data_IF_654980268443
#
_entry.id   IF_654980268443
#
_cell.length_a   1.000
_cell.length_b   1.000
_cell.length_c   1.000
_cell.angle_alpha   90.00
_cell.angle_beta   90.00
_cell.angle_gamma   90.00
#
_symmetry.space_group_name_H-M   'P 1'
#
loop_
_entity.id
_entity.type
_entity.pdbx_description
1 polymer ?
#
# COMPACT_ATOMS: atom_id res chain seq x y z
N UNK A 1 -17.84 1.58 -31.53
CA UNK A 1 -18.03 1.53 -30.31
C UNK A 1 -19.72 2.40 -30.02
N UNK A 2 -20.57 1.45 -29.99
CA UNK A 2 -21.70 1.86 -30.28
C UNK A 2 -22.63 2.24 -28.67
N UNK A 3 -22.35 3.64 -28.38
CA UNK A 3 -23.42 3.64 -26.84
C UNK A 3 -25.10 3.87 -27.42
N UNK A 4 -26.23 3.55 -26.64
CA UNK A 4 -27.35 3.73 -27.21
C UNK A 4 -27.48 4.24 -25.84
N UNK A 5 -28.35 5.15 -25.77
CA UNK A 5 -28.22 6.76 -24.60
C UNK A 5 -29.93 7.34 -24.47
N UNK A 6 -30.84 7.24 -23.98
CA UNK A 6 -32.51 7.16 -24.00
C UNK A 6 -32.55 8.50 -23.13
N UNK A 7 -32.79 9.33 -22.69
CA UNK A 7 -33.56 10.85 -22.40
C UNK A 7 -34.99 11.01 -21.83
N UNK A 8 -35.07 11.12 -20.56
CA UNK A 8 -36.34 10.91 -19.67
C UNK A 8 -37.53 9.46 -20.19
N UNK A 9 -36.39 8.45 -19.64
CA UNK A 9 -37.03 7.43 -20.21
C UNK A 9 -38.35 7.57 -19.37
N UNK A 10 -39.40 6.14 -19.65
CA UNK A 10 -40.33 5.75 -18.81
C UNK A 10 -39.83 4.71 -17.68
N UNK A 11 -39.95 4.53 -17.32
CA UNK A 11 -39.33 3.42 -15.77
C UNK A 11 -39.59 2.01 -16.67
N UNK A 12 -40.41 1.92 -17.19
CA UNK A 12 -40.40 0.63 -18.03
C UNK A 12 -39.68 0.14 -19.29
N UNK A 13 -39.04 1.62 -20.06
CA UNK A 13 -38.44 1.51 -20.97
C UNK A 13 -36.58 1.73 -20.77
N UNK A 14 -36.82 2.50 -19.25
CA UNK A 14 -35.12 1.73 -18.17
C UNK A 14 -35.23 0.94 -18.11
N UNK A 15 -36.22 0.07 -17.82
CA UNK A 15 -35.92 -1.53 -17.60
C UNK A 15 -35.53 -2.12 -18.36
N UNK A 16 -36.15 -2.12 -19.52
CA UNK A 16 -35.91 -2.77 -21.16
C UNK A 16 -34.23 -3.03 -21.43
N UNK A 17 -33.98 -1.14 -21.25
CA UNK A 17 -32.62 -0.90 -21.62
C UNK A 17 -31.81 -1.49 -20.00
N UNK A 18 -32.28 -1.56 -19.31
CA UNK A 18 -30.79 -2.36 -18.01
C UNK A 18 -31.46 -3.91 -18.32
N UNK A 19 -32.42 -4.87 -18.83
CA UNK A 19 -32.17 -6.05 -19.10
C UNK A 19 -31.38 -6.41 -19.91
N UNK A 20 -31.27 -5.74 -20.92
CA UNK A 20 -30.69 -5.46 -22.40
C UNK A 20 -29.26 -5.53 -21.98
N UNK A 21 -28.60 -4.49 -21.10
CA UNK A 21 -27.18 -4.11 -21.19
C UNK A 21 -27.19 -5.58 -20.08
N UNK A 22 -27.50 -5.81 -18.91
CA UNK A 22 -27.08 -6.91 -18.02
C UNK A 22 -26.73 -8.38 -19.03
N UNK A 23 -27.46 -8.68 -20.14
CA UNK A 23 -27.37 -9.42 -20.63
C UNK A 23 -26.17 -9.50 -21.81
N UNK A 24 -25.82 -8.03 -22.33
CA UNK A 24 -24.78 -7.94 -22.70
C UNK A 24 -22.99 -7.63 -22.25
N UNK A 25 -23.43 -7.58 -20.83
CA UNK A 25 -22.47 -7.07 -20.01
C UNK A 25 -21.81 -5.85 -20.65
N UNK A 26 -22.65 -4.92 -20.25
CA UNK A 26 -22.49 -3.04 -20.81
C UNK A 26 -22.17 -2.74 -19.71
N UNK A 27 -21.55 -1.83 -19.61
CA UNK A 27 -21.03 -0.63 -18.79
C UNK A 27 -22.24 0.53 -18.83
N UNK A 28 -23.18 0.68 -17.76
CA UNK A 28 -24.23 1.11 -17.56
C UNK A 28 -24.16 2.67 -16.70
N UNK A 29 -24.17 3.56 -17.05
CA UNK A 29 -25.17 5.13 -16.85
C UNK A 29 -26.23 5.33 -16.45
N UNK A 30 -26.74 5.52 -14.95
CA UNK A 30 -27.98 6.00 -14.96
C UNK A 30 -27.55 7.39 -14.37
N UNK A 31 -28.56 8.32 -14.54
CA UNK A 31 -28.79 9.97 -13.95
C UNK A 31 -30.39 10.10 -13.71
N UNK A 32 -30.76 10.24 -12.37
CA UNK A 32 -32.20 10.42 -12.14
C UNK A 32 -31.87 10.83 -11.05
N UNK A 33 -33.48 11.26 -10.15
CA UNK A 33 -33.94 11.56 -8.86
C UNK A 33 -34.52 9.95 -8.58
N UNK A 34 -33.67 9.76 -7.63
CA UNK A 34 -33.68 8.36 -6.65
C UNK A 34 -33.88 8.94 -4.86
N UNK A 35 -33.66 7.33 -4.31
CA UNK A 35 -33.50 7.12 -2.97
C UNK A 35 -33.00 6.18 -3.29
N UNK A 36 -31.79 5.63 -1.99
CA UNK A 36 -30.82 4.56 -1.97
C UNK A 36 -31.07 4.42 -0.56
N UNK A 37 -30.94 2.65 -0.47
CA UNK A 37 -30.78 2.12 0.94
C UNK A 37 -30.04 0.89 0.81
N UNK A 38 -28.70 0.73 1.49
CA UNK A 38 -27.76 -0.32 1.59
C UNK A 38 -28.19 -1.10 2.86
N UNK A 39 -27.71 -2.51 2.80
CA UNK A 39 -28.34 -3.84 4.14
C UNK A 39 -27.22 -4.47 4.02
N UNK A 40 -25.69 -4.63 4.74
CA UNK A 40 -24.90 -5.76 4.99
C UNK A 40 -24.51 -5.71 6.00
N UNK A 41 -22.93 -5.61 6.22
CA UNK A 41 -21.81 -4.97 7.28
C UNK A 41 -22.47 -3.69 7.85
N UNK A 42 -23.32 -3.26 7.19
CA UNK A 42 -23.92 -1.63 8.15
C UNK A 42 -25.21 -1.62 7.25
N UNK A 43 -26.08 -0.68 7.98
CA UNK A 43 -27.13 0.15 7.45
C UNK A 43 -26.78 1.23 6.90
N UNK A 44 -27.85 1.96 5.66
CA UNK A 44 -27.48 3.39 5.33
C UNK A 44 -28.62 3.48 4.09
N UNK A 45 -29.23 4.92 4.82
CA UNK A 45 -30.46 5.46 3.92
C UNK A 45 -30.11 6.71 3.32
N UNK A 46 -30.10 6.94 1.84
CA UNK A 46 -30.06 8.22 1.33
C UNK A 46 -31.33 8.41 0.56
N UNK A 47 -31.60 9.67 1.38
CA UNK A 47 -33.09 10.80 0.45
C UNK A 47 -32.97 10.85 -0.51
N UNK A 48 -34.26 11.55 -1.12
CA UNK A 48 -34.19 11.85 -2.41
C UNK A 48 -33.22 12.83 -2.75
N UNK A 49 -32.77 12.76 -4.04
CA UNK A 49 -32.26 13.31 -4.95
C UNK A 49 -31.39 13.02 -5.72
N UNK A 50 -30.75 13.75 -7.09
CA UNK A 50 -30.33 13.22 -7.93
C UNK A 50 -29.00 12.91 -7.82
N UNK A 51 -29.00 11.64 -8.66
CA UNK A 51 -27.68 10.55 -8.64
C UNK A 51 -26.93 10.14 -9.87
N UNK A 52 -26.14 10.00 -10.20
CA UNK A 52 -25.00 8.90 -10.94
C UNK A 52 -24.85 7.77 -10.60
N UNK A 53 -25.58 6.97 -11.34
CA UNK A 53 -25.37 5.67 -10.47
C UNK A 53 -24.71 4.90 -11.70
N UNK A 54 -23.55 4.27 -11.78
CA UNK A 54 -22.66 3.72 -12.47
C UNK A 54 -22.77 1.87 -12.24
N UNK A 55 -22.96 1.10 -12.59
CA UNK A 55 -23.06 -0.53 -13.22
C UNK A 55 -21.81 -1.00 -14.26
N UNK A 56 -21.18 -1.52 -13.25
CA UNK A 56 -19.77 -2.16 -14.08
C UNK A 56 -19.72 -3.43 -14.91
N UNK A 57 -19.65 -4.17 -15.82
CA UNK A 57 -19.63 -5.46 -15.93
C UNK A 57 -18.89 -6.23 -15.35
N UNK A 58 -18.17 -6.43 -14.09
CA UNK A 58 -17.39 -6.71 -12.93
C UNK A 58 -18.60 -7.24 -12.25
N UNK A 59 -19.88 -6.48 -11.73
CA UNK A 59 -20.64 -6.22 -11.23
C UNK A 59 -20.02 -5.16 -9.95
N UNK A 60 -19.43 -4.13 -9.99
CA UNK A 60 -19.55 -3.20 -9.07
C UNK A 60 -20.21 -1.88 -9.36
N UNK A 61 -20.74 -1.89 -8.52
CA UNK A 61 -22.05 -0.40 -8.40
C UNK A 61 -21.67 0.88 -7.38
N UNK A 62 -21.65 2.10 -8.23
CA UNK A 62 -21.27 3.40 -7.64
C UNK A 62 -22.70 4.14 -7.58
N UNK A 63 -22.65 4.78 -6.26
CA UNK A 63 -23.64 5.67 -6.52
C UNK A 63 -22.95 7.39 -5.85
N UNK A 64 -22.90 8.13 -6.42
CA UNK A 64 -22.62 9.45 -7.05
C UNK A 64 -23.34 10.72 -6.53
N UNK A 65 -22.91 11.68 -5.20
CA UNK A 65 -23.64 12.88 -5.20
C UNK A 65 -22.80 14.04 -6.12
N UNK A 66 -22.99 15.04 -5.99
CA UNK A 66 -22.86 16.27 -6.60
C UNK A 66 -21.24 16.36 -6.19
N UNK A 67 -20.67 16.53 -4.85
CA UNK A 67 -19.96 16.17 -4.38
C UNK A 67 -18.90 15.27 -4.05
N UNK A 68 -17.59 15.34 -3.75
CA UNK A 68 -16.59 14.17 -3.24
C UNK A 68 -16.33 13.43 -4.24
N UNK A 69 -15.06 12.46 -4.33
CA UNK A 69 -14.25 11.93 -4.89
C UNK A 69 -14.70 10.56 -4.94
N UNK A 70 -15.46 10.19 -3.80
CA UNK A 70 -15.52 8.48 -3.61
C UNK A 70 -17.21 8.68 -3.59
N UNK A 71 -17.61 7.21 -4.43
CA UNK A 71 -19.16 7.34 -4.15
C UNK A 71 -19.20 7.34 -2.92
N UNK A 72 -20.78 7.46 -2.65
CA UNK A 72 -21.52 7.70 -1.18
C UNK A 72 -21.82 6.28 -0.90
N UNK A 73 -22.22 5.47 -1.72
CA UNK A 73 -22.65 3.89 -1.70
C UNK A 73 -22.38 3.27 -2.82
N UNK A 74 -21.85 1.92 -2.67
CA UNK A 74 -21.04 1.10 -3.57
C UNK A 74 -21.02 -0.22 -3.31
N UNK A 75 -21.39 -1.19 -4.40
CA UNK A 75 -21.23 -2.60 -4.32
C UNK A 75 -19.89 -2.65 -5.26
N UNK A 76 -18.31 -3.84 -4.38
CA UNK A 76 -17.54 -4.10 -4.93
C UNK A 76 -17.85 -5.11 -6.19
N UNK A 77 -16.95 -5.53 -6.85
CA UNK A 77 -16.93 -6.57 -8.34
C UNK A 77 -17.59 -7.45 -7.83
N UNK A 78 -18.04 -8.71 -8.37
CA UNK A 78 -18.66 -10.24 -7.99
C UNK A 78 -20.12 -9.38 -7.76
N UNK A 79 -20.87 -8.96 -7.35
CA UNK A 79 -22.18 -8.65 -7.37
C UNK A 79 -22.68 -8.60 -8.39
N UNK A 80 -23.80 -9.27 -8.02
CA UNK A 80 -25.11 -9.40 -9.12
C UNK A 80 -26.05 -8.40 -9.22
N UNK A 81 -26.07 -7.52 -10.31
CA UNK A 81 -27.23 -6.45 -10.79
C UNK A 81 -28.94 -6.71 -11.18
N UNK A 82 -29.54 -6.18 -10.56
CA UNK A 82 -30.72 -6.51 -11.24
C UNK A 82 -31.96 -5.77 -11.01
N UNK A 83 -33.08 -5.23 -12.17
CA UNK A 83 -33.65 -4.02 -12.55
C UNK A 83 -35.03 -4.74 -12.21
N UNK A 84 -36.07 -3.79 -11.76
CA UNK A 84 -37.13 -4.13 -11.70
C UNK A 84 -37.99 -2.72 -11.64
N UNK A 85 -39.62 -2.84 -12.02
CA UNK A 85 -40.46 -1.81 -11.87
C UNK A 85 -41.70 -2.07 -10.84
N UNK A 86 -41.65 -1.92 -9.51
CA UNK A 86 -42.36 -2.18 -8.56
C UNK A 86 -43.11 -0.99 -8.19
N UNK A 87 -44.45 -0.93 -8.14
CA UNK A 87 -45.28 0.66 -7.90
C UNK A 87 -44.88 1.36 -8.73
N UNK A 88 -44.76 0.88 -9.92
CA UNK A 88 -44.28 2.10 -11.40
C UNK A 88 -43.34 2.67 -11.43
N UNK A 89 -42.26 2.40 -10.57
CA UNK A 89 -41.03 2.85 -10.36
C UNK A 89 -39.70 2.35 -10.33
N UNK A 90 -38.94 2.28 -11.52
CA UNK A 90 -37.71 1.77 -11.61
C UNK A 90 -36.96 1.57 -10.10
N UNK A 91 -36.77 -0.06 -9.82
CA UNK A 91 -35.38 -0.23 -8.89
C UNK A 91 -34.68 -1.12 -9.53
N UNK A 92 -33.43 -0.70 -9.09
CA UNK A 92 -31.82 -1.01 -9.34
C UNK A 92 -31.51 -2.33 -7.79
N UNK A 93 -31.17 -2.80 -7.93
CA UNK A 93 -30.25 -3.60 -7.11
C UNK A 93 -29.03 -4.29 -7.71
N UNK A 94 -28.02 -4.00 -6.60
CA UNK A 94 -26.97 -4.44 -6.77
C UNK A 94 -26.39 -5.84 -5.19
N UNK A 95 -26.35 -7.09 -5.16
CA UNK A 95 -26.44 -7.64 -4.60
C UNK A 95 -25.36 -8.85 -4.84
N UNK A 96 -24.48 -8.64 -3.37
CA UNK A 96 -23.36 -9.97 -3.01
C UNK A 96 -23.69 -11.01 -2.00
N UNK A 97 -23.41 -12.01 -2.32
CA UNK A 97 -23.76 -13.18 -1.89
C UNK A 97 -22.76 -13.52 -0.35
N UNK A 98 -21.22 -12.77 -0.36
CA UNK A 98 -20.41 -13.21 1.01
C UNK A 98 -19.46 -11.41 1.33
N UNK A 99 -19.74 -10.90 1.97
CA UNK A 99 -20.86 -11.14 2.95
C UNK A 99 -22.19 -10.80 2.55
N UNK A 100 -23.29 -11.41 2.87
CA UNK A 100 -24.67 -11.25 2.39
C UNK A 100 -24.91 -9.41 2.10
N UNK A 101 -24.49 -8.68 1.02
CA UNK A 101 -24.68 -6.94 0.99
C UNK A 101 -26.17 -6.90 0.08
N UNK A 102 -26.71 -5.83 0.50
CA UNK A 102 -27.69 -5.51 -0.75
C UNK A 102 -27.76 -3.95 -1.33
N UNK A 103 -27.12 -3.41 -2.18
CA UNK A 103 -27.44 -1.83 -2.12
C UNK A 103 -28.91 -1.68 -3.09
N UNK A 104 -29.84 -1.38 -2.76
CA UNK A 104 -30.81 -0.74 -3.63
C UNK A 104 -31.22 0.87 -3.88
N UNK A 105 -31.09 1.13 -5.37
CA UNK A 105 -31.58 2.47 -5.49
C UNK A 105 -33.39 2.75 -6.72
N UNK A 106 -34.12 3.46 -5.72
CA UNK A 106 -34.99 3.69 -6.27
C UNK A 106 -35.53 4.99 -7.02
N UNK A 107 -35.51 4.66 -8.55
CA UNK A 107 -36.05 6.20 -9.17
C UNK A 107 -36.93 5.99 -9.16
N UNK A 108 -37.85 8.10 -8.60
CA UNK A 108 -38.69 8.53 -8.63
C UNK A 108 -38.85 8.95 -10.33
N UNK A 109 -37.58 9.52 -10.84
CA UNK A 109 -37.19 9.84 -12.25
C UNK A 109 -35.97 9.68 -12.73
N UNK A 110 -36.22 8.93 -14.10
CA UNK A 110 -34.68 8.78 -14.77
C UNK A 110 -33.93 9.77 -15.82
N UNK A 111 -33.40 10.33 -15.65
CA UNK A 111 -33.26 11.49 -16.75
C UNK A 111 -32.43 10.94 -17.81
N UNK A 112 -31.26 10.12 -17.47
CA UNK A 112 -30.63 9.82 -18.52
C UNK A 112 -30.33 8.62 -18.45
N UNK A 113 -30.58 7.24 -19.15
CA UNK A 113 -29.67 5.97 -18.99
C UNK A 113 -28.74 5.85 -20.69
N UNK A 114 -27.62 5.13 -20.10
CA UNK A 114 -26.76 4.94 -21.10
C UNK A 114 -26.49 3.71 -20.87
N UNK A 115 -25.56 2.56 -22.33
CA UNK A 115 -25.61 1.47 -22.20
C UNK A 115 -24.08 1.60 -23.37
N UNK A 116 -23.04 0.84 -22.38
CA UNK A 116 -21.23 1.13 -23.24
C UNK A 116 -20.64 -0.08 -23.16
N UNK A 117 -20.40 -0.51 -23.89
CA UNK A 117 -19.82 -2.15 -24.44
C UNK A 117 -18.21 -1.78 -23.94
N UNK A 118 -17.59 -2.11 -22.77
CA UNK A 118 -16.31 -1.84 -22.71
C UNK A 118 -15.55 -2.86 -23.09
N UNK A 119 -14.49 -2.57 -24.27
CA UNK A 119 -13.13 -3.57 -24.34
C UNK A 119 -11.82 -3.45 -23.98
N UNK A 120 -11.30 -4.15 -23.22
CA UNK A 120 -10.19 -3.61 -22.76
C UNK A 120 -9.70 -3.05 -21.88
N UNK A 121 -8.26 -3.50 -21.05
CA UNK A 121 -7.58 -2.28 -20.43
C UNK A 121 -8.44 -2.68 -18.52
N UNK A 122 -7.79 -3.59 -17.93
CA UNK A 122 -8.18 -4.23 -16.49
C UNK A 122 -6.95 -3.87 -15.66
N UNK A 123 -5.51 -3.49 -16.44
CA UNK A 123 -4.44 -3.12 -15.98
C UNK A 123 -4.01 -1.63 -16.13
N UNK A 124 -3.64 -1.28 -14.89
CA UNK A 124 -3.27 0.20 -14.91
C UNK A 124 -1.82 0.25 -14.21
N UNK A 125 -1.26 0.66 -15.38
CA UNK A 125 0.69 0.74 -15.05
C UNK A 125 0.81 2.16 -14.05
N UNK A 126 0.63 1.51 -13.03
CA UNK A 126 0.76 2.61 -11.67
C UNK A 126 2.06 2.61 -11.92
N UNK A 127 2.92 3.99 -12.24
CA UNK A 127 4.29 4.16 -11.66
C UNK A 127 4.59 4.86 -10.85
N UNK A 128 5.49 5.24 -9.54
CA UNK A 128 6.09 5.69 -8.87
C UNK A 128 4.89 5.37 -7.51
N UNK A 129 4.73 3.92 -7.42
CA UNK A 129 3.85 3.11 -6.24
C UNK A 129 4.95 2.74 -4.95
N UNK A 130 4.68 2.75 -4.18
CA UNK A 130 5.46 2.28 -3.11
C UNK A 130 6.15 1.16 -3.11
N UNK A 131 6.07 -0.57 -4.17
CA UNK A 131 6.30 -1.44 -4.83
C UNK A 131 7.87 -0.58 -5.50
N UNK A 132 7.58 0.06 -6.81
CA UNK A 132 8.79 0.67 -6.98
C UNK A 132 9.67 1.28 -6.29
N UNK A 133 9.03 2.44 -4.74
CA UNK A 133 10.23 2.81 -3.96
C UNK A 133 10.99 1.07 -3.09
N UNK A 134 10.24 -0.20 -3.13
CA UNK A 134 10.80 -1.09 -2.32
C UNK A 134 12.35 -1.60 -4.02
N UNK A 135 11.60 -2.17 -4.58
CA UNK A 135 12.34 -2.32 -5.83
C UNK A 135 14.04 -1.74 -5.78
N UNK A 136 13.63 -0.27 -5.77
CA UNK A 136 15.01 1.03 -5.62
C UNK A 136 15.59 0.54 -4.39
N UNK A 137 15.03 0.53 -3.05
CA UNK A 137 15.77 0.38 -2.32
C UNK A 137 16.40 -1.01 -1.88
N UNK A 138 15.91 -2.53 -2.52
CA UNK A 138 16.21 -3.56 -2.90
C UNK A 138 17.95 -3.67 -3.35
N UNK A 139 17.22 -2.67 -4.97
CA UNK A 139 18.67 -2.21 -6.12
C UNK A 139 19.52 -1.94 -5.20
N UNK A 140 19.41 -0.83 -4.62
CA UNK A 140 20.10 -0.24 -3.83
C UNK A 140 20.27 0.25 -2.73
N UNK A 141 20.40 -1.07 -1.72
CA UNK A 141 20.52 -0.39 -0.02
C UNK A 141 21.29 0.67 0.56
N UNK A 142 22.51 0.97 -0.01
CA UNK A 142 23.22 2.63 0.45
C UNK A 142 22.09 3.30 0.46
N UNK A 143 21.05 3.46 -0.48
CA UNK A 143 20.28 4.62 -0.74
C UNK A 143 19.61 4.55 1.13
N UNK A 144 19.22 4.34 1.47
CA UNK A 144 18.59 3.73 3.02
C UNK A 144 19.92 3.97 3.86
N UNK A 145 20.88 3.54 3.96
CA UNK A 145 22.14 3.44 5.00
C UNK A 145 23.18 2.59 4.18
N UNK A 146 24.18 3.10 4.21
CA UNK A 146 25.79 2.55 3.01
C UNK A 146 25.89 0.94 3.62
N UNK A 147 25.54 0.46 5.00
CA UNK A 147 25.94 -0.59 5.86
C UNK A 147 24.49 -1.26 5.52
N UNK A 148 23.75 -0.72 5.02
CA UNK A 148 22.31 -1.64 5.06
C UNK A 148 22.24 -2.57 3.93
N UNK A 149 21.78 -3.70 4.72
CA UNK A 149 21.83 -5.62 4.28
C UNK A 149 20.54 -6.12 4.02
N UNK A 150 19.47 -5.46 2.92
CA UNK A 150 18.14 -5.97 3.33
C UNK A 150 17.93 -7.68 3.42
N UNK A 151 17.05 -8.06 4.07
CA UNK A 151 16.91 -9.83 3.93
C UNK A 151 15.64 -10.17 3.70
N UNK A 152 14.70 -9.58 4.46
CA UNK A 152 13.27 -9.87 4.18
C UNK A 152 12.03 -9.08 3.50
N UNK A 153 11.48 -9.06 2.94
CA UNK A 153 10.21 -8.08 2.23
C UNK A 153 8.62 -8.20 3.13
N UNK A 154 7.73 -7.70 2.91
CA UNK A 154 6.37 -7.98 3.51
C UNK A 154 6.68 -8.92 4.83
N UNK A 155 8.04 -9.34 5.78
CA UNK A 155 7.93 -9.92 6.73
C UNK A 155 7.19 -9.97 7.85
N UNK A 156 6.65 -10.70 7.98
CA UNK A 156 5.47 -10.83 8.86
C UNK A 156 5.73 -10.55 10.30
N UNK A 157 4.79 -9.51 11.24
CA UNK A 157 5.20 -9.42 12.71
C UNK A 157 3.95 -9.71 13.22
N UNK A 158 3.90 -9.57 14.54
CA UNK A 158 2.63 -9.37 15.59
C UNK A 158 1.54 -7.79 15.57
N UNK A 159 2.72 -6.76 14.64
CA UNK A 159 1.70 -5.74 14.30
C UNK A 159 1.68 -5.16 13.08
N UNK A 160 1.80 -6.73 12.08
CA UNK A 160 1.45 -6.39 10.46
C UNK A 160 2.88 -6.82 9.65
N UNK A 161 2.81 -7.13 8.50
CA UNK A 161 3.66 -7.07 8.03
C UNK A 161 4.75 -5.52 7.57
N UNK A 162 6.28 -6.13 7.56
CA UNK A 162 7.45 -4.96 7.28
C UNK A 162 7.67 -4.58 6.14
N UNK A 163 7.76 -3.53 5.71
CA UNK A 163 7.41 -3.45 4.21
C UNK A 163 9.30 -4.15 3.95
N UNK A 164 10.21 -3.04 4.22
CA UNK A 164 11.61 -4.30 4.40
C UNK A 164 12.40 -4.30 5.18
N UNK A 165 12.77 -5.51 6.19
CA UNK A 165 13.60 -5.86 7.08
C UNK A 165 15.41 -6.08 6.67
N UNK A 166 15.96 -6.02 7.76
CA UNK A 166 17.42 -6.20 7.13
C UNK A 166 18.27 -6.02 8.36
N UNK A 167 19.56 -6.00 8.20
CA UNK A 167 20.88 -5.22 8.94
C UNK A 167 21.99 -4.83 8.70
N UNK A 168 22.16 -3.23 9.58
CA UNK A 168 23.11 -2.66 9.56
C UNK A 168 24.64 -3.24 9.49
N UNK A 169 25.62 -2.31 9.13
CA UNK A 169 26.52 -3.09 8.93
C UNK A 169 27.07 -2.97 10.30
N UNK A 170 26.82 -2.84 10.85
CA UNK A 170 27.05 -3.25 13.06
C UNK A 170 26.18 -4.96 13.08
N UNK A 171 25.50 -5.22 12.07
CA UNK A 171 24.54 -6.45 12.22
C UNK A 171 22.93 -5.66 13.20
N UNK A 172 22.94 -4.73 13.42
CA UNK A 172 21.68 -4.33 14.27
C UNK A 172 20.51 -4.76 13.12
N UNK A 173 19.34 -5.20 14.07
CA UNK A 173 18.19 -5.15 13.11
C UNK A 173 17.80 -3.73 12.82
N UNK A 174 17.18 -3.38 10.80
CA UNK A 174 16.50 -2.54 10.21
C UNK A 174 15.47 -2.45 10.06
N UNK A 175 14.56 -1.87 10.35
CA UNK A 175 13.03 -1.86 10.07
C UNK A 175 12.54 -0.67 9.66
N UNK A 176 12.28 -0.80 7.34
CA UNK A 176 12.08 0.14 6.87
C UNK A 176 10.58 0.43 6.56
N UNK A 177 10.34 1.56 6.80
CA UNK A 177 8.95 1.79 6.02
C UNK A 177 8.77 2.64 4.93
N UNK A 178 8.25 2.42 4.03
CA UNK A 178 8.35 2.86 3.09
C UNK A 178 7.09 3.64 2.59
N UNK A 179 7.00 5.01 2.06
CA UNK A 179 5.59 6.01 1.48
C UNK A 179 5.90 6.62 0.53
N UNK A 180 5.14 6.46 -0.59
CA UNK A 180 5.43 7.10 -2.04
C UNK A 180 5.19 8.79 -1.97
N UNK A 181 4.79 9.35 -0.66
CA UNK A 181 4.38 10.40 -0.88
C UNK A 181 4.78 11.46 0.76
N UNK A 182 4.38 12.88 0.60
CA UNK A 182 4.63 13.24 1.84
C UNK A 182 3.66 12.85 3.31
N UNK A 183 4.55 12.35 4.03
CA UNK A 183 4.12 11.58 5.49
C UNK A 183 3.83 12.22 6.27
N UNK A 184 2.75 12.17 7.65
CA UNK A 184 2.21 12.87 8.91
C UNK A 184 2.77 12.03 9.73
N UNK A 185 2.37 11.91 10.85
CA UNK A 185 2.55 11.55 12.31
C UNK A 185 1.99 9.60 12.02
N UNK A 186 0.78 9.57 11.61
CA UNK A 186 0.41 8.14 11.28
C UNK A 186 1.43 7.49 11.11
N UNK A 187 2.35 7.67 9.86
CA UNK A 187 3.65 6.80 9.51
C UNK A 187 4.65 6.41 9.93
N UNK A 188 4.62 7.81 11.50
CA UNK A 188 5.66 7.19 12.52
C UNK A 188 5.44 6.81 13.22
N UNK A 189 3.84 6.08 13.72
CA UNK A 189 3.29 5.50 14.74
C UNK A 189 3.03 3.82 13.94
N UNK A 190 2.99 3.61 12.68
CA UNK A 190 2.99 2.95 12.06
C UNK A 190 4.56 2.30 12.02
N UNK A 191 5.85 2.97 12.02
CA UNK A 191 6.72 2.22 11.75
C UNK A 191 6.99 2.03 13.63
N UNK A 192 6.56 2.59 14.43
CA UNK A 192 7.12 2.18 15.95
C UNK A 192 6.58 1.06 16.36
N UNK A 193 5.26 0.81 15.82
CA UNK A 193 4.48 -0.81 16.18
C UNK A 193 5.26 -1.59 15.61
N UNK A 194 6.09 -1.70 14.16
CA UNK A 194 6.94 -2.33 13.77
C UNK A 194 8.08 -2.95 14.54
N UNK A 195 8.95 -1.26 14.62
CA UNK A 195 10.15 -1.82 15.85
C UNK A 195 9.45 -2.18 16.90
N UNK A 196 8.67 -1.95 17.77
CA UNK A 196 8.29 -2.85 19.06
C UNK A 196 8.35 -4.28 18.90
N UNK A 197 7.34 -4.70 17.60
CA UNK A 197 6.82 -6.03 17.39
C UNK A 197 8.27 -6.94 16.62
N UNK A 198 9.28 -6.46 16.82
CA UNK A 198 10.46 -7.00 16.36
C UNK A 198 11.55 -7.04 17.41
N UNK A 199 11.31 -5.89 18.36
CA UNK A 199 12.44 -6.06 19.37
C UNK A 199 11.70 -6.66 20.45
N UNK A 200 10.22 -7.04 20.35
CA UNK A 200 10.00 -8.32 21.29
C UNK A 200 10.38 -9.26 20.98
N UNK A 201 10.62 -9.74 19.56
CA UNK A 201 11.25 -10.96 18.92
C UNK A 201 11.98 -11.53 19.36
N UNK A 202 13.27 -10.21 19.33
CA UNK A 202 14.48 -10.37 19.15
C UNK A 202 15.06 -10.56 20.88
N UNK A 203 14.17 -10.01 21.73
CA UNK A 203 13.93 -10.01 23.20
C UNK A 203 13.63 -11.92 23.65
N UNK A 204 12.81 -12.49 22.95
CA UNK A 204 11.99 -13.48 23.14
C UNK A 204 13.04 -14.78 22.18
N UNK A 205 14.06 -14.64 21.47
CA UNK A 205 14.40 -15.36 20.34
C UNK A 205 16.08 -15.67 20.41
N UNK A 206 16.99 -15.08 21.93
CA UNK A 206 18.72 -15.39 21.66
C UNK A 206 18.36 -16.35 23.11
N UNK A 207 19.03 -17.32 23.14
CA UNK A 207 20.70 -17.39 22.03
C UNK A 207 20.40 -19.27 21.89
N UNK A 208 20.80 -19.36 20.60
CA UNK A 208 21.63 -20.86 20.41
C UNK A 208 23.05 -20.46 19.62
N UNK A 209 24.05 -20.07 20.14
CA UNK A 209 25.03 -20.20 19.81
C UNK A 209 25.92 -21.67 19.51
N UNK A 210 25.96 -22.01 18.33
CA UNK A 210 26.29 -23.11 18.28
C UNK A 210 28.07 -23.14 18.52
N UNK A 211 28.61 -22.88 19.80
CA UNK A 211 30.20 -23.46 19.96
C UNK A 211 30.31 -24.59 20.84
N UNK A 212 30.79 -25.08 19.80
CA UNK A 212 31.49 -26.48 19.64
C UNK A 212 32.08 -26.89 20.83
N UNK A 213 31.02 -28.15 20.87
CA UNK A 213 31.51 -29.40 21.49
C UNK A 213 32.95 -30.31 20.88
N UNK A 214 33.84 -29.60 20.76
CA UNK A 214 35.04 -30.63 20.57
C UNK A 214 35.60 -31.13 21.83
N UNK A 215 35.04 -32.96 22.23
CA UNK A 215 35.74 -33.32 23.21
C UNK A 215 36.70 -34.23 22.35
N UNK A 216 38.04 -34.11 23.12
CA UNK A 216 39.26 -34.54 22.90
C UNK A 216 39.99 -34.49 24.47
N UNK A 217 39.40 -35.91 24.73
CA UNK A 217 40.68 -37.10 25.53
C UNK A 217 41.56 -36.55 27.09
N UNK A 218 40.69 -37.27 27.59
CA UNK A 218 42.23 -37.78 29.26
C UNK A 218 42.76 -37.14 29.50
N UNK A 219 43.05 -37.49 30.74
CA UNK A 219 44.01 -37.08 31.48
C UNK A 219 44.04 -36.78 33.29
N UNK A 220 43.80 -37.56 34.25
CA UNK A 220 44.21 -38.00 35.53
C UNK A 220 45.34 -37.30 36.25
N UNK A 221 44.97 -36.83 37.52
CA UNK A 221 45.65 -37.25 39.15
C UNK A 221 45.55 -35.87 39.69
N UNK A 222 45.37 -36.18 40.86
CA UNK A 222 45.84 -35.70 42.11
C UNK A 222 46.70 -34.65 42.57
N UNK A 223 46.50 -33.34 43.26
CA UNK A 223 47.13 -33.53 44.97
C UNK A 223 47.01 -31.93 45.21
N UNK A 224 46.15 -31.62 46.79
CA UNK A 224 47.18 -30.49 47.72
C UNK A 224 47.57 -28.87 47.30
N UNK A 225 46.99 -28.56 48.06
CA UNK A 225 47.10 -27.21 49.15
C UNK A 225 47.79 -26.67 48.75
N UNK A 226 47.81 -24.56 48.42
CA UNK A 226 48.61 -23.75 49.55
C UNK A 226 48.24 -22.56 49.33
N UNK A 227 47.80 -21.55 50.63
CA UNK A 227 47.18 -20.27 50.69
C UNK A 227 47.73 -19.21 50.09
N UNK A 228 47.42 -18.19 49.21
CA UNK A 228 47.53 -17.23 49.02
C UNK A 228 46.79 -16.01 48.75
N UNK A 229 47.07 -15.32 49.98
CA UNK A 229 46.34 -13.71 50.30
C UNK A 229 46.68 -12.71 48.57
N UNK A 230 45.28 -11.90 48.08
CA UNK A 230 45.29 -10.41 48.18
C UNK A 230 45.75 -10.15 46.80
N UNK A 231 44.87 -9.43 46.20
CA UNK A 231 45.00 -7.96 45.88
C UNK A 231 43.90 -7.78 44.90
N UNK A 232 43.51 -6.75 45.61
CA UNK A 232 42.19 -6.18 45.25
C UNK A 232 42.48 -4.62 44.40
N UNK A 233 42.35 -5.12 42.97
CA UNK A 233 42.54 -4.15 42.12
C UNK A 233 41.28 -3.81 41.09
N UNK A 234 40.39 -3.25 42.21
CA UNK A 234 38.91 -2.39 41.49
C UNK A 234 39.72 -1.49 40.23
N UNK A 235 39.65 -2.07 38.95
CA UNK A 235 39.82 -0.89 37.88
C UNK A 235 38.46 -1.38 36.92
N UNK A 236 37.35 -0.75 37.77
CA UNK A 236 36.13 -0.74 37.13
C UNK A 236 36.61 0.65 36.48
N UNK A 237 36.53 0.22 34.85
CA UNK A 237 36.78 0.80 33.96
C UNK A 237 35.42 0.91 33.44
N UNK A 238 34.46 1.40 33.64
CA UNK A 238 33.25 2.35 33.55
C UNK A 238 33.09 1.15 31.53
N UNK A 239 31.99 0.27 31.63
CA UNK A 239 31.32 -0.04 30.73
C UNK A 239 30.22 0.70 30.51
N UNK A 240 30.96 2.15 29.54
CA UNK A 240 30.05 3.18 28.97
C UNK A 240 29.58 2.43 27.77
N UNK A 241 28.57 1.68 27.61
CA UNK A 241 27.70 1.46 26.11
C UNK A 241 26.57 0.70 26.74
N UNK A 242 25.85 1.53 27.73
CA UNK A 242 24.43 0.81 27.66
C UNK A 242 23.40 1.73 26.72
N UNK A 243 22.72 0.71 25.72
CA UNK A 243 21.66 1.53 25.39
C UNK A 243 21.36 0.83 23.93
N UNK A 244 21.57 -0.58 24.28
CA UNK A 244 21.11 -1.67 23.13
C UNK A 244 19.67 -2.24 23.52
N UNK A 245 18.88 -1.05 22.69
CA UNK A 245 17.55 -1.87 22.29
C UNK A 245 17.61 -1.91 21.04
N UNK A 246 18.37 -2.51 20.35
CA UNK A 246 18.73 -3.26 19.37
C UNK A 246 18.34 -2.93 18.03
N UNK A 247 17.21 -2.62 17.54
CA UNK A 247 16.66 -2.28 16.39
C UNK A 247 16.65 -0.72 16.08
N UNK A 248 16.73 -0.53 14.63
CA UNK A 248 16.36 0.56 14.19
C UNK A 248 14.92 1.11 13.51
N UNK A 249 14.79 1.83 13.09
CA UNK A 249 13.91 2.07 12.40
C UNK A 249 14.21 3.42 11.59
N UNK A 250 13.55 3.01 10.00
CA UNK A 250 13.85 3.73 9.03
C UNK A 250 12.42 4.42 8.39
N UNK A 251 12.36 5.61 8.47
CA UNK A 251 11.44 6.00 7.10
C UNK A 251 11.11 6.73 5.93
N UNK A 252 11.37 6.20 5.16
CA UNK A 252 11.50 6.23 3.77
C UNK A 252 10.55 6.69 2.85
N UNK A 253 10.34 8.33 2.54
CA UNK A 253 9.56 8.62 2.47
C UNK A 253 10.21 10.14 0.99
N UNK A 254 9.38 10.86 0.27
CA UNK A 254 9.71 11.98 -0.63
C UNK A 254 10.29 13.11 0.49
N UNK A 255 9.31 13.41 1.06
CA UNK A 255 9.52 14.37 2.47
C UNK A 255 8.53 13.66 3.47
N UNK A 256 8.61 14.59 4.66
CA UNK A 256 8.05 14.53 5.82
C UNK A 256 7.10 15.67 6.71
N UNK A 257 6.27 15.63 7.48
CA UNK A 257 5.63 17.08 8.25
C UNK A 257 6.58 17.58 9.06
N UNK A 258 6.76 18.55 9.65
CA UNK A 258 7.53 19.10 11.02
C UNK A 258 6.77 18.41 12.24
N UNK A 259 5.75 17.79 12.36
CA UNK A 259 5.37 17.01 13.59
C UNK A 259 5.27 15.43 13.49
N UNK A 260 5.78 15.07 11.76
CA UNK A 260 6.44 13.54 11.82
C UNK A 260 8.15 13.62 12.27
N UNK A 261 8.75 14.86 11.99
CA UNK A 261 10.25 14.96 11.95
C UNK A 261 10.47 14.82 13.38
N UNK A 262 9.62 16.11 14.19
CA UNK A 262 9.69 15.99 15.89
C UNK A 262 9.34 14.25 16.26
N UNK A 263 8.35 13.96 15.79
CA UNK A 263 8.10 12.35 16.90
C UNK A 263 9.19 11.19 16.11
N UNK A 264 9.67 11.59 15.00
CA UNK A 264 10.70 10.48 14.90
C UNK A 264 12.28 10.65 15.42
N UNK A 265 12.20 11.80 15.38
CA UNK A 265 13.82 12.43 16.50
C UNK A 265 13.07 12.02 18.37
N UNK A 266 12.24 11.93 18.82
CA UNK A 266 11.56 11.55 19.98
C UNK A 266 11.96 10.44 20.27
N UNK A 267 11.78 9.23 18.77
CA UNK A 267 11.48 7.67 19.23
C UNK A 267 12.95 7.59 18.50
N UNK A 268 14.23 8.24 18.33
CA UNK A 268 15.24 7.52 17.98
C UNK A 268 15.20 7.18 16.16
N UNK A 269 14.24 7.50 15.18
CA UNK A 269 13.92 6.71 14.43
C UNK A 269 14.25 7.85 13.06
N UNK A 270 15.18 7.17 11.89
CA UNK A 270 15.73 8.23 11.00
C UNK A 270 14.04 8.50 9.66
N UNK A 271 14.74 9.32 9.04
CA UNK A 271 14.08 9.61 8.01
C UNK A 271 15.26 10.01 6.78
N UNK A 272 14.66 8.71 5.55
CA UNK A 272 15.72 8.90 4.39
C UNK A 272 14.34 9.85 2.94
N UNK A 273 14.90 10.86 2.67
CA UNK A 273 14.31 11.59 1.79
C UNK A 273 14.53 10.72 -0.26
N UNK A 274 13.22 10.12 0.29
CA UNK A 274 13.35 9.29 -1.53
C UNK A 274 12.14 9.64 -2.47
N UNK A 275 12.07 9.84 -3.71
CA UNK A 275 11.16 9.68 -4.72
C UNK A 275 11.20 8.62 -5.09
N UNK A 276 9.43 7.88 -5.06
CA UNK A 276 9.70 6.84 -5.78
C UNK A 276 9.95 6.47 -7.55
N UNK A 277 10.31 7.64 -7.97
CA UNK A 277 10.59 7.79 -9.22
C UNK A 277 12.35 7.81 -9.15
N UNK A 278 12.47 7.24 -10.35
CA UNK A 278 14.12 7.44 -10.81
C UNK A 278 14.40 8.84 -10.89
N UNK A 279 15.71 9.14 -10.63
CA UNK A 279 16.19 10.60 -11.36
C UNK A 279 16.44 10.65 -12.32
N UNK A 280 15.90 12.21 -12.97
CA UNK A 280 15.76 12.58 -14.50
C UNK A 280 14.61 12.03 -15.15
N UNK A 281 13.40 11.91 -14.05
CA UNK A 281 12.06 11.80 -14.66
C UNK A 281 11.49 13.21 -14.34
N UNK A 282 11.76 14.44 -15.23
CA UNK A 282 10.72 15.41 -15.00
C UNK A 282 9.08 14.49 -14.88
N UNK A 283 8.31 16.26 -14.75
CA UNK A 283 6.87 15.30 -14.37
C UNK A 283 6.00 15.27 -15.48
N UNK A 284 6.43 14.97 -16.95
CA UNK A 284 6.46 14.82 -18.05
C UNK A 284 6.37 13.38 -18.65
N UNK A 285 7.59 12.67 -17.60
CA UNK A 285 7.67 11.27 -18.26
C UNK A 285 9.01 11.03 -19.28
N UNK A 286 9.71 12.51 -19.59
CA UNK A 286 10.85 12.73 -20.79
C UNK A 286 12.07 12.18 -19.63
N UNK A 287 12.75 11.27 -20.03
CA UNK A 287 13.83 10.66 -19.88
C UNK A 287 15.12 11.88 -20.54
N UNK A 288 15.48 12.33 -19.84
CA UNK A 288 16.83 13.25 -19.71
C UNK A 288 18.49 12.92 -20.38
N UNK A 289 18.59 12.54 -21.78
CA UNK A 289 19.97 11.66 -22.52
C UNK A 289 20.63 13.12 -22.31
N UNK A 290 21.42 13.55 -21.08
CA UNK A 290 22.49 14.08 -21.54
C UNK A 290 23.42 13.19 -21.11
N UNK A 291 24.29 12.85 -22.49
CA UNK A 291 25.19 11.96 -22.88
C UNK A 291 25.79 12.83 -23.64
N UNK A 292 26.97 13.59 -23.28
CA UNK A 292 27.86 14.57 -24.03
C UNK A 292 28.45 14.51 -24.85
N UNK A 293 28.70 15.30 -25.81
CA UNK A 293 29.71 15.17 -27.49
C UNK A 293 30.98 14.50 -26.95
N UNK A 294 31.01 13.48 -27.85
CA UNK A 294 32.34 13.18 -28.02
C UNK A 294 32.33 13.16 -29.51
N UNK A 295 33.55 13.68 -30.25
CA UNK A 295 34.45 14.25 -31.61
C UNK A 295 34.68 13.22 -32.85
N UNK A 296 34.13 12.96 -33.61
CA UNK A 296 34.74 12.51 -34.74
C UNK A 296 34.40 13.22 -36.02
N UNK A 297 35.01 14.25 -36.68
CA UNK A 297 35.45 14.94 -37.85
C UNK A 297 36.20 13.96 -38.47
N UNK A 298 35.30 13.06 -39.61
CA UNK A 298 35.94 12.81 -41.22
C UNK A 298 34.92 12.69 -41.63
N UNK A 299 34.08 13.81 -43.17
CA UNK A 299 35.07 13.61 -44.53
C UNK A 299 34.67 12.82 -45.03
N UNK A 300 33.97 13.34 -46.69
CA UNK A 300 34.04 13.08 -47.55
C UNK A 300 32.23 12.78 -47.89
N UNK A 301 31.53 13.16 -49.24
CA UNK A 301 31.59 14.23 -50.37
C UNK A 301 30.25 13.11 -50.78
N UNK A 302 29.77 14.72 -51.93
CA UNK A 302 29.57 14.45 -53.02
C UNK A 302 27.97 14.09 -53.48
N UNK A 303 26.96 14.73 -53.92
CA UNK A 303 26.51 14.60 -54.96
C UNK A 303 25.64 13.78 -54.90
N UNK A 304 24.81 13.29 -55.15
CA UNK A 304 23.35 13.40 -56.01
C UNK A 304 21.61 13.30 -55.28
#
# INVERSE_FOLDING_TARGET
MTVTSVHDPSHREALWELEAAFERGDLITAFGRCTVSYTGRAASELGSGDRLVVLKPDGAALVHTDEGRTPVNWQPPGSEHHAAVREGRLRVRSVRSSPAETLTVRFSDVHQLSTMTVTGGRDLDLHGSEEDLRTRVLERPALVDPGFEPRETERPTSAGPVDVFGVDGAGRPVVVELKRRRVGPDAVGQLDRYVEAVREEYRTGGFDDDRADTDGDDGDVHSDGDDGEGDDGDDDAGSDDDDGDGVRGVLVAPSITDRAAALLADRGFEHVALDPRPEGTDGDGRVSDDAGADDDRRGRNDEE
#
